data_IF_339656564223
#
_entry.id   IF_339656564223
#
_cell.length_a   1.000
_cell.length_b   1.000
_cell.length_c   1.000
_cell.angle_alpha   90.00
_cell.angle_beta   90.00
_cell.angle_gamma   90.00
#
_symmetry.space_group_name_H-M   'P 1'
#
loop_
_entity.id
_entity.type
_entity.pdbx_description
1 polymer ?
#
# COMPACT_ATOMS: atom_id res chain seq x y z
N UNK A 1 -9.19 -17.81 5.53
CA UNK A 1 -8.71 -17.15 5.10
C UNK A 1 -9.94 -15.69 4.78
N UNK A 2 -9.76 -14.42 5.46
CA UNK A 2 -10.39 -13.78 4.69
C UNK A 2 -10.53 -13.18 3.19
N UNK A 3 -10.69 -13.35 2.36
CA UNK A 3 -10.35 -12.44 0.75
C UNK A 3 -10.71 -11.31 1.23
N UNK A 4 -9.22 -10.95 0.70
CA UNK A 4 -9.22 -9.23 0.28
C UNK A 4 -9.99 -9.00 -0.66
N UNK A 5 -11.52 -8.31 -0.90
CA UNK A 5 -12.77 -8.26 -1.89
C UNK A 5 -12.89 -6.77 -2.13
N UNK A 6 -12.81 -6.06 -1.55
CA UNK A 6 -12.83 -4.47 -1.29
C UNK A 6 -11.76 -3.55 -1.14
N UNK A 7 -11.98 -2.42 -1.85
CA UNK A 7 -11.00 -1.34 -1.68
C UNK A 7 -10.66 -1.20 -0.04
N UNK A 8 -11.50 -1.42 0.92
CA UNK A 8 -10.94 -0.60 1.94
C UNK A 8 -9.80 -2.31 2.66
N UNK A 9 -10.38 -3.33 2.65
CA UNK A 9 -9.61 -4.56 2.68
C UNK A 9 -8.17 -4.50 2.16
N UNK A 10 -8.16 -3.92 0.50
CA UNK A 10 -6.65 -3.74 0.22
C UNK A 10 -5.64 -2.53 0.86
N UNK A 11 -6.54 -1.41 1.02
CA UNK A 11 -5.92 -0.32 1.66
C UNK A 11 -5.62 -0.39 3.14
N UNK A 12 -6.60 -1.42 3.91
CA UNK A 12 -6.47 -1.18 5.19
C UNK A 12 -4.75 -2.47 5.54
N UNK A 13 -5.15 -3.44 4.59
CA UNK A 13 -3.95 -4.41 4.15
C UNK A 13 -2.55 -4.04 3.95
N UNK A 14 -2.23 -3.13 2.84
CA UNK A 14 -1.39 -2.01 1.89
C UNK A 14 -0.98 -1.43 3.78
N UNK A 15 -1.64 -0.75 4.42
CA UNK A 15 -1.30 0.69 5.25
C UNK A 15 -1.04 -0.31 6.38
N UNK A 16 -1.16 -1.77 7.22
CA UNK A 16 -0.13 -3.03 7.69
C UNK A 16 1.13 -2.89 7.19
N UNK A 17 1.06 -3.42 5.95
CA UNK A 17 2.40 -3.79 5.35
C UNK A 17 3.10 -2.73 5.64
N UNK A 18 2.69 -1.33 5.26
CA UNK A 18 3.78 0.10 5.08
C UNK A 18 4.63 0.36 6.94
N UNK A 19 3.63 -0.22 7.47
CA UNK A 19 3.91 -0.33 9.13
C UNK A 19 4.92 -1.29 9.21
N UNK A 20 4.74 -2.19 9.15
CA UNK A 20 5.49 -3.71 8.91
C UNK A 20 7.19 -3.51 8.23
N UNK A 21 7.14 -2.39 7.38
CA UNK A 21 8.50 -1.95 6.42
C UNK A 21 8.37 -2.85 5.25
N UNK A 22 7.17 -3.78 5.06
CA UNK A 22 6.86 -4.61 3.52
C UNK A 22 7.00 -3.87 2.46
N UNK A 23 7.23 -3.17 2.19
CA UNK A 23 7.24 -2.01 1.17
C UNK A 23 7.03 -2.67 -0.34
N UNK A 24 7.57 -3.73 -0.61
CA UNK A 24 7.06 -4.34 -2.13
C UNK A 24 5.80 -4.90 -1.98
N UNK A 25 5.65 -5.01 -0.99
CA UNK A 25 4.02 -6.22 -0.75
C UNK A 25 2.97 -4.81 -0.31
N UNK A 26 3.37 -3.89 0.21
CA UNK A 26 2.49 -2.42 -0.02
C UNK A 26 2.26 -1.64 -0.99
N UNK A 27 2.97 -1.90 -2.04
CA UNK A 27 2.78 -1.44 -3.26
C UNK A 27 2.33 -2.57 -3.81
N UNK A 28 1.70 -3.60 -4.23
CA UNK A 28 1.04 -4.24 -4.87
C UNK A 28 -0.44 -4.55 -4.09
N UNK A 29 -0.10 -4.44 -2.92
CA UNK A 29 -1.45 -3.85 -2.61
C UNK A 29 -2.11 -2.75 -2.55
N UNK A 30 -1.67 -1.75 -2.49
CA UNK A 30 -2.22 -0.49 -3.32
C UNK A 30 -2.51 -0.15 -4.34
N UNK A 31 -1.59 -1.10 -5.22
CA UNK A 31 -1.98 -1.52 -6.95
C UNK A 31 -3.23 -2.33 -6.90
N UNK A 32 -4.13 -3.19 -6.18
CA UNK A 32 -4.63 -4.20 -6.14
C UNK A 32 -6.09 -2.94 -5.92
N UNK A 33 -5.53 -1.96 -4.82
CA UNK A 33 -6.62 -1.36 -4.30
C UNK A 33 -7.12 -0.17 -4.96
N UNK A 34 -6.43 0.45 -6.13
CA UNK A 34 -6.64 1.28 -7.12
C UNK A 34 -7.41 0.80 -8.00
N UNK A 35 -7.25 -0.47 -8.49
CA UNK A 35 -8.11 -1.52 -9.87
C UNK A 35 -9.26 -1.24 -9.02
N UNK A 36 -9.68 -2.02 -7.46
CA UNK A 36 -10.52 -2.19 -7.24
C UNK A 36 -11.70 -1.20 -6.71
N UNK A 37 -10.84 0.28 -6.68
CA UNK A 37 -11.56 1.43 -6.49
C UNK A 37 -12.71 1.84 -7.36
N UNK A 38 -13.93 2.59 -6.86
CA UNK A 38 -15.12 2.63 -7.66
C UNK A 38 -15.32 4.23 -7.77
N UNK A 39 -14.34 4.15 -6.47
CA UNK A 39 -14.22 6.26 -6.89
C UNK A 39 -13.09 6.50 -6.78
N UNK A 40 -13.40 7.56 -7.90
CA UNK A 40 -11.74 8.22 -8.63
C UNK A 40 -10.42 8.95 -7.57
N UNK A 41 -11.60 9.12 -6.53
CA UNK A 41 -10.84 10.00 -5.07
C UNK A 41 -10.07 8.33 -4.38
N UNK A 42 -10.47 7.66 -4.24
CA UNK A 42 -9.88 6.70 -3.80
C UNK A 42 -8.62 5.77 -4.55
N UNK A 43 -9.12 6.29 -5.98
CA UNK A 43 -8.22 5.48 -7.06
C UNK A 43 -6.96 6.21 -6.88
N UNK A 44 -7.09 7.48 -6.88
CA UNK A 44 -6.00 8.79 -6.93
C UNK A 44 -5.18 8.23 -5.68
N UNK A 45 -5.96 8.37 -4.29
CA UNK A 45 -5.29 8.04 -3.27
C UNK A 45 -4.30 6.54 -2.97
N UNK A 46 -4.91 5.16 -3.68
CA UNK A 46 -4.22 4.23 -4.00
C UNK A 46 -2.68 4.52 -4.73
N UNK A 47 -3.41 4.94 -5.58
CA UNK A 47 -2.01 5.54 -7.13
C UNK A 47 -0.70 5.88 -6.46
N UNK A 48 -1.19 7.38 -5.79
CA UNK A 48 0.40 7.88 -4.98
C UNK A 48 0.76 6.77 -3.92
N UNK A 49 -0.02 6.12 -3.12
CA UNK A 49 0.24 5.45 -2.38
C UNK A 49 1.36 4.71 -2.93
N UNK A 50 0.58 4.04 -3.64
CA UNK A 50 1.64 3.02 -4.61
C UNK A 50 2.65 3.82 -5.06
N UNK A 51 3.20 4.68 -5.70
CA UNK A 51 4.19 5.47 -5.90
C UNK A 51 4.99 5.79 -5.11
N UNK A 52 4.58 6.02 -3.72
CA UNK A 52 5.46 6.39 -2.37
C UNK A 52 6.11 5.02 -2.04
N UNK A 53 4.75 3.80 -1.98
CA UNK A 53 5.73 2.66 -1.47
C UNK A 53 6.91 2.29 -2.72
N UNK A 54 6.80 2.24 -3.94
CA UNK A 54 7.18 1.93 -5.19
C UNK A 54 9.08 2.81 -5.04
N UNK A 55 8.64 3.50 -4.58
CA UNK A 55 10.02 4.76 -3.94
C UNK A 55 11.34 4.09 -2.91
N UNK A 56 10.43 3.96 -2.13
CA UNK A 56 11.19 2.74 -0.87
C UNK A 56 11.58 1.40 -0.70
N UNK A 57 11.08 0.98 -2.21
CA UNK A 57 10.92 -0.37 -2.78
C UNK A 57 12.27 -0.01 -3.49
N UNK A 58 12.59 1.11 -4.60
CA UNK A 58 13.68 1.40 -5.48
C UNK A 58 14.46 2.12 -4.59
N UNK A 59 14.22 2.48 -3.28
CA UNK A 59 15.71 3.19 -2.49
C UNK A 59 15.52 2.68 -0.82
N UNK A 60 15.95 1.28 -0.81
CA UNK A 60 15.90 1.05 0.41
C UNK A 60 16.21 1.41 1.54
N UNK A 61 17.61 2.62 1.13
CA UNK A 61 18.57 3.00 1.90
C UNK A 61 17.96 4.38 2.61
N UNK A 62 16.62 4.96 1.90
CA UNK A 62 15.92 6.09 1.89
C UNK A 62 14.56 5.98 2.71
N UNK A 63 14.53 4.21 3.52
CA UNK A 63 13.46 3.89 4.02
C UNK A 63 13.01 4.62 5.65
N UNK A 64 12.00 5.01 5.65
CA UNK A 64 11.40 5.74 7.03
C UNK A 64 11.53 4.58 8.19
N UNK A 65 12.18 5.01 9.52
CA UNK A 65 12.47 3.68 10.36
C UNK A 65 10.89 3.08 10.74
N UNK A 66 10.67 2.15 10.58
CA UNK A 66 9.67 1.77 11.47
C UNK A 66 9.64 1.17 12.53
N UNK A 67 8.94 1.99 13.33
CA UNK A 67 8.92 1.70 15.07
C UNK A 67 8.18 0.44 14.98
N UNK A 68 8.51 -0.56 15.29
CA UNK A 68 8.06 -1.91 15.48
C UNK A 68 7.90 -2.08 17.33
N UNK A 69 6.88 -1.08 17.11
CA UNK A 69 6.44 -1.04 18.33
C UNK A 69 6.57 -2.44 19.46
#
# INVERSE_FOLDING_TARGET
MKKLESYRDFSQHAAEMERAGAWKQAESAWEKAATVARRRENQEWAENRRLFCAHYVRYPARRPEVNHG
#
